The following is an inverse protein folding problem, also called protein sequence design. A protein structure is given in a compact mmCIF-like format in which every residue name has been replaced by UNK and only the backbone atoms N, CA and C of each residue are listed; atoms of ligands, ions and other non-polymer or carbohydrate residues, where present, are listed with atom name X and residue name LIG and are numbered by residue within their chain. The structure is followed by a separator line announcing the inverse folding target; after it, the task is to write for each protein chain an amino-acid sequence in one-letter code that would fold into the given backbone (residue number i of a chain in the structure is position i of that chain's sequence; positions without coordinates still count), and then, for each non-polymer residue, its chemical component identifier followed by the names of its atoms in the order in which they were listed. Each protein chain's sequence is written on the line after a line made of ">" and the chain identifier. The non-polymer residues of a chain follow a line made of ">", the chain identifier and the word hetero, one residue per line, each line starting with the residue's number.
data_IF_363209479988
#
_entry.id   IF_363209479988
#
_cell.length_a   1.000
_cell.length_b   1.000
_cell.length_c   1.000
_cell.angle_alpha   90.00
_cell.angle_beta   90.00
_cell.angle_gamma   90.00
#
_symmetry.space_group_name_H-M   'P 1'
#
loop_
_entity.id
_entity.type
_entity.pdbx_description
1 polymer ?
#
# COMPACT_ATOMS: atom_id res chain seq x y z
N UNK A 1 -11.23 -29.71 11.16
CA UNK A 1 -10.96 -28.27 10.52
C UNK A 1 -9.43 -28.26 10.30
N UNK A 2 -8.44 -28.05 9.38
CA UNK A 2 -7.34 -27.68 9.07
C UNK A 2 -6.93 -26.29 9.32
N UNK A 3 -6.10 -25.84 9.99
CA UNK A 3 -5.72 -24.10 10.15
C UNK A 3 -4.30 -24.58 9.39
N UNK A 4 -4.25 -23.87 8.37
CA UNK A 4 -3.04 -23.25 7.58
C UNK A 4 -2.52 -22.35 7.85
N UNK A 5 -0.64 -22.55 8.33
CA UNK A 5 0.04 -21.57 8.79
C UNK A 5 0.40 -20.84 6.89
N UNK A 6 0.80 -19.23 7.77
CA UNK A 6 0.82 -18.48 6.49
C UNK A 6 2.09 -17.06 7.13
N UNK A 7 2.63 -16.47 6.27
CA UNK A 7 3.18 -15.61 5.96
C UNK A 7 3.21 -14.36 4.82
N UNK A 8 3.24 -13.43 5.24
CA UNK A 8 2.98 -12.06 4.41
C UNK A 8 4.14 -10.91 4.32
N UNK A 9 4.73 -10.86 2.87
CA UNK A 9 5.72 -9.81 2.77
C UNK A 9 5.50 -8.92 2.23
N UNK A 10 5.35 -7.33 2.36
CA UNK A 10 5.39 -6.69 1.12
C UNK A 10 6.88 -6.47 0.79
N UNK A 11 6.60 -6.03 -0.76
CA UNK A 11 8.11 -5.97 -2.03
C UNK A 11 8.30 -4.91 -1.62
N UNK A 12 7.71 -3.67 -1.15
CA UNK A 12 7.76 -1.78 -1.47
C UNK A 12 7.57 -1.44 0.07
N UNK A 13 8.59 -0.25 0.39
CA UNK A 13 8.44 0.09 1.58
C UNK A 13 7.28 0.98 2.43
N UNK A 14 6.58 1.35 0.74
CA UNK A 14 5.61 2.12 1.68
C UNK A 14 4.42 1.14 1.28
N UNK A 15 4.19 -0.07 2.04
CA UNK A 15 3.33 -0.98 2.28
C UNK A 15 3.63 -1.61 3.56
N UNK A 16 2.44 -1.59 4.57
CA UNK A 16 3.03 -2.17 5.80
C UNK A 16 1.61 -3.05 5.88
N UNK A 17 2.19 -4.66 6.53
CA UNK A 17 0.97 -5.34 6.55
C UNK A 17 1.39 -6.07 8.15
N UNK A 18 0.12 -6.26 9.07
CA UNK A 18 0.16 -6.39 10.54
C UNK A 18 -1.23 -7.26 10.69
N UNK A 19 -0.79 -8.43 10.72
CA UNK A 19 -0.28 -9.47 11.08
C UNK A 19 0.58 -9.91 9.73
N UNK A 20 2.02 -10.19 9.77
CA UNK A 20 3.17 -10.64 8.69
C UNK A 20 2.85 -12.36 8.45
N UNK A 21 2.25 -12.66 9.66
CA UNK A 21 2.15 -14.29 9.98
C UNK A 21 0.86 -14.47 10.70
N UNK A 22 0.68 -15.72 10.85
CA UNK A 22 -0.82 -16.53 11.22
C UNK A 22 -1.46 -17.94 10.72
N UNK A 23 -2.37 -18.48 11.32
CA UNK A 23 -3.21 -19.19 11.19
C UNK A 23 -4.28 -19.27 10.26
N UNK A 24 -4.88 -19.42 9.40
CA UNK A 24 -5.92 -19.30 9.16
C UNK A 24 -7.60 -19.99 9.72
N UNK A 25 -8.31 -19.40 9.82
CA UNK A 25 -8.74 -17.91 9.25
C UNK A 25 -8.04 -16.81 9.60
N UNK A 26 -7.56 -15.63 9.12
CA UNK A 26 -7.02 -14.96 9.79
C UNK A 26 -7.99 -13.28 9.05
N UNK A 27 -7.64 -12.08 9.68
CA UNK A 27 -8.20 -11.24 8.87
C UNK A 27 -6.47 -10.25 8.99
N UNK A 28 -6.38 -9.52 7.88
CA UNK A 28 -4.95 -8.61 7.94
C UNK A 28 -5.49 -7.32 7.77
N UNK A 29 -4.55 -6.52 8.37
CA UNK A 29 -4.39 -5.09 7.85
C UNK A 29 -3.32 -4.40 7.18
N UNK A 30 -3.86 -3.69 5.56
CA UNK A 30 -3.11 -3.71 5.14
C UNK A 30 -2.85 -2.21 5.19
N UNK A 31 -1.76 -1.21 5.25
CA UNK A 31 -1.48 0.20 6.21
C UNK A 31 -0.33 0.39 4.37
N UNK A 32 -1.32 1.98 3.98
CA UNK A 32 -0.61 2.66 2.78
C UNK A 32 0.33 4.34 3.80
N UNK A 33 1.76 3.91 3.25
CA UNK A 33 2.52 5.14 3.87
C UNK A 33 2.60 6.08 2.69
N UNK A 34 1.67 6.88 2.50
CA UNK A 34 1.91 7.71 1.74
C UNK A 34 3.15 8.73 1.50
N UNK A 35 3.67 8.84 2.97
CA UNK A 35 4.99 9.74 2.52
C UNK A 35 6.22 9.25 2.14
N UNK A 36 6.07 7.42 1.68
CA UNK A 36 7.02 7.17 0.67
C UNK A 36 6.42 6.79 -0.31
N UNK A 37 5.58 7.49 -1.17
CA UNK A 37 5.13 7.27 -2.34
C UNK A 37 5.63 8.28 -3.40
N UNK A 38 6.49 7.95 -4.34
CA UNK A 38 6.57 8.92 -5.84
C UNK A 38 5.48 9.87 -6.29
N UNK A 39 5.09 10.76 -6.66
CA UNK A 39 4.11 11.32 -7.04
C UNK A 39 3.69 10.38 -8.91
N UNK A 40 2.52 10.26 -8.83
CA UNK A 40 2.36 9.22 -10.32
C UNK A 40 1.88 7.74 -9.35
N UNK A 41 1.68 6.97 -10.48
CA UNK A 41 1.30 5.80 -10.45
C UNK A 41 2.35 4.90 -9.65
N UNK A 42 2.08 4.34 -8.04
CA UNK A 42 2.83 3.28 -7.50
C UNK A 42 2.13 1.76 -7.22
N UNK A 43 3.46 1.20 -8.05
CA UNK A 43 3.20 -0.20 -8.13
C UNK A 43 3.69 -1.28 -7.20
N UNK A 44 3.22 -2.12 -6.13
CA UNK A 44 3.85 -2.90 -5.05
C UNK A 44 3.33 -4.10 -5.16
N UNK A 45 3.54 -5.04 -4.31
CA UNK A 45 3.14 -6.55 -3.95
C UNK A 45 3.21 -6.80 -2.68
N UNK A 46 2.22 -7.59 -2.36
CA UNK A 46 2.66 -8.50 -0.58
C UNK A 46 2.43 -9.37 -1.50
N UNK A 47 3.19 -10.44 -1.03
CA UNK A 47 3.68 -11.83 -1.18
C UNK A 47 2.98 -13.05 0.12
N UNK A 48 2.24 -13.49 -0.33
CA UNK A 48 1.57 -14.30 1.04
C UNK A 48 1.70 -15.74 0.39
N UNK A 49 2.28 -16.28 1.48
CA UNK A 49 3.28 -17.68 1.45
C UNK A 49 2.16 -18.44 2.69
N UNK A 50 1.60 -19.76 2.03
CA UNK A 50 0.63 -20.44 3.15
C UNK A 50 1.48 -21.77 2.75
N UNK A 51 0.93 -22.64 3.74
CA UNK A 51 0.68 -24.00 3.89
C UNK A 51 0.92 -25.08 2.34
N UNK A 52 0.39 -24.35 1.06
CA UNK A 52 -0.02 -24.88 0.15
C UNK A 52 0.26 -24.16 -1.41
N UNK A 53 1.25 -23.12 -1.07
CA UNK A 53 1.70 -22.91 -2.30
C UNK A 53 1.94 -21.01 -1.90
N UNK A 54 2.41 -19.77 -2.86
CA UNK A 54 2.67 -18.54 -2.63
C UNK A 54 1.26 -17.98 -3.82
N UNK A 55 1.04 -16.67 -3.17
CA UNK A 55 -0.02 -15.57 -3.62
C UNK A 55 1.16 -14.55 -3.69
N UNK A 56 0.80 -13.55 -4.95
CA UNK A 56 1.20 -12.20 -5.08
C UNK A 56 0.19 -11.66 -4.91
N UNK A 57 -0.15 -10.52 -4.00
CA UNK A 57 -1.50 -9.53 -4.46
C UNK A 57 -0.83 -8.35 -5.17
N UNK A 58 -0.95 -7.72 -6.19
CA UNK A 58 -0.99 -6.50 -6.43
C UNK A 58 -1.62 -5.34 -6.21
N UNK A 59 -1.22 -4.22 -5.43
CA UNK A 59 -1.38 -3.17 -5.36
C UNK A 59 -1.12 -1.64 -5.79
N UNK A 60 -1.80 -0.95 -6.65
CA UNK A 60 -1.51 0.01 -7.28
C UNK A 60 -1.89 0.97 -6.14
N UNK A 61 -1.28 2.03 -6.18
CA UNK A 61 -1.58 3.62 -5.47
C UNK A 61 -1.58 4.74 -6.13
N UNK A 62 -2.28 5.39 -6.71
CA UNK A 62 -1.88 6.84 -7.12
C UNK A 62 -1.92 7.88 -6.61
N UNK A 63 -0.98 7.98 -6.28
CA UNK A 63 -0.47 9.78 -5.18
C UNK A 63 -0.54 10.68 -5.93
N UNK A 64 -1.74 11.43 -6.30
CA UNK A 64 -1.67 12.94 -6.96
C UNK A 64 -1.01 13.46 -6.91
N UNK A 65 0.16 14.35 -7.48
CA UNK A 65 0.92 15.51 -7.31
C UNK A 65 0.11 16.57 -6.77
N UNK A 66 0.64 17.04 -5.78
CA UNK A 66 -0.19 17.87 -4.91
C UNK A 66 -0.38 19.34 -5.78
N UNK A 67 -1.37 19.47 -6.43
CA UNK A 67 -1.56 20.62 -7.18
C UNK A 67 -1.75 21.48 -6.64
N UNK A 68 -0.38 22.47 -6.60
CA UNK A 68 -0.36 23.59 -6.57
C UNK A 68 -1.12 24.71 -7.36
N UNK A 69 -2.49 25.20 -7.08
CA UNK A 69 -3.17 26.08 -7.80
C UNK A 69 -2.37 27.31 -7.00
N UNK A 70 -1.66 28.33 -7.94
CA UNK A 70 -1.36 29.30 -7.89
C UNK A 70 -2.71 30.75 -8.30
N UNK A 71 -2.97 30.52 -6.90
CA UNK A 71 -4.18 31.64 -7.07
C UNK A 71 -3.48 33.08 -7.48
N UNK A 72 -3.50 33.34 -8.78
CA UNK A 72 -3.11 34.66 -9.22
C UNK A 72 -4.19 35.58 -8.44
N UNK A 73 -4.01 36.18 -7.31
CA UNK A 73 -4.27 37.25 -6.75
C UNK A 73 -4.21 38.80 -7.60
N UNK A 74 -5.05 39.49 -8.74
CA UNK A 74 -4.87 40.34 -9.37
C UNK A 74 -4.27 41.65 -8.47
N UNK A 75 -3.38 42.11 -8.40
CA UNK A 75 -3.12 43.45 -7.87
C UNK A 75 -4.03 44.54 -8.06
N UNK A 76 -4.90 44.79 -6.64
CA UNK A 76 -5.72 46.50 -6.87
C UNK A 76 -4.45 47.22 -7.07
N UNK A 77 -4.42 47.81 -7.63
CA UNK A 77 -3.54 48.97 -7.78
C UNK A 77 -4.85 50.23 -8.17
N UNK A 78 -5.14 50.49 -6.59
CA UNK A 78 -5.58 52.80 -7.13
C UNK A 78 -6.15 52.77 -5.52
#
# INVERSE_FOLDING_TARGET
>A
PGTAAWSASPTVPWLNIEPRNGTTPATVSIEVDGSALNQGTNVGWIIVKGTHGESAIEITVQAGADSAFEIYLPSVRR
#
